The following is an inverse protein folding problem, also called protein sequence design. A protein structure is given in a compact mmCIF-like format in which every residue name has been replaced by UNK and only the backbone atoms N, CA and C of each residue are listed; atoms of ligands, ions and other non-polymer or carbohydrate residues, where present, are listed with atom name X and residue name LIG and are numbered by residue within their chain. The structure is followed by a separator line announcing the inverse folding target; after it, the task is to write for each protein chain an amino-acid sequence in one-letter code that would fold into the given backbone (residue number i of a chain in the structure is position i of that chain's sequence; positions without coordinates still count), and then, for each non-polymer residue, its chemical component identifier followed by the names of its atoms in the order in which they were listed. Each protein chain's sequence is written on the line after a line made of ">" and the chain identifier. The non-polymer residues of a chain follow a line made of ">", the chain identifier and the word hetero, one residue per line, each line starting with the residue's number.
data_IF_410363201098
#
_entry.id   IF_410363201098
#
_cell.length_a   1.000
_cell.length_b   1.000
_cell.length_c   1.000
_cell.angle_alpha   90.00
_cell.angle_beta   90.00
_cell.angle_gamma   90.00
#
_symmetry.space_group_name_H-M   'P 1'
#
loop_
_entity.id
_entity.type
_entity.pdbx_description
1 polymer ?
#
# COMPACT_ATOMS: atom_id res chain seq x y z
N UNK A 1 -51.71 -63.11 -6.33
CA UNK A 1 -52.68 -63.72 -7.13
C UNK A 1 -52.87 -62.04 -7.18
N UNK A 2 -53.04 -61.73 -8.83
CA UNK A 2 -52.53 -61.83 -9.86
C UNK A 2 -51.93 -60.54 -10.44
N UNK A 3 -50.99 -59.75 -10.50
CA UNK A 3 -50.27 -59.58 -11.76
C UNK A 3 -51.15 -59.56 -13.10
N UNK A 4 -51.14 -58.35 -14.19
CA UNK A 4 -51.52 -58.12 -15.52
C UNK A 4 -52.37 -57.45 -15.87
N UNK A 5 -52.45 -56.12 -15.96
CA UNK A 5 -52.48 -55.87 -17.60
C UNK A 5 -52.15 -54.47 -18.03
N UNK A 6 -50.96 -54.30 -17.98
CA UNK A 6 -50.41 -53.08 -18.50
C UNK A 6 -50.34 -53.31 -20.02
N UNK A 7 -51.53 -53.25 -20.86
CA UNK A 7 -51.64 -53.09 -22.51
C UNK A 7 -53.41 -52.98 -22.27
N UNK A 8 -53.76 -51.87 -22.55
CA UNK A 8 -54.02 -51.36 -24.17
C UNK A 8 -54.85 -50.09 -24.21
N UNK A 9 -53.39 -49.39 -24.66
CA UNK A 9 -53.65 -48.26 -25.06
C UNK A 9 -53.43 -47.69 -26.06
N UNK A 10 -53.04 -48.46 -27.23
CA UNK A 10 -52.50 -48.14 -28.73
C UNK A 10 -53.52 -47.55 -29.04
N UNK A 11 -53.74 -46.36 -29.22
CA UNK A 11 -54.67 -45.44 -30.51
C UNK A 11 -53.26 -44.85 -31.45
N UNK A 12 -53.41 -45.42 -32.68
CA UNK A 12 -53.23 -45.30 -33.78
C UNK A 12 -52.33 -43.57 -33.35
N UNK A 13 -51.67 -42.95 -33.06
CA UNK A 13 -50.63 -41.83 -33.25
C UNK A 13 -50.03 -41.58 -34.35
N UNK A 14 -50.48 -41.30 -35.71
CA UNK A 14 -49.98 -41.18 -36.85
C UNK A 14 -48.10 -40.55 -36.82
N UNK A 15 -47.70 -40.67 -37.44
CA UNK A 15 -46.35 -40.85 -37.26
C UNK A 15 -45.84 -39.01 -37.43
N UNK A 16 -46.80 -38.47 -38.52
CA UNK A 16 -46.74 -37.24 -38.91
C UNK A 16 -47.41 -36.24 -37.36
N UNK A 17 -48.35 -37.24 -36.45
CA UNK A 17 -48.59 -36.24 -35.23
C UNK A 17 -47.62 -36.79 -34.26
N UNK A 18 -46.92 -37.28 -34.61
CA UNK A 18 -45.63 -37.50 -33.70
C UNK A 18 -44.39 -36.45 -33.76
N UNK A 19 -44.07 -36.40 -35.18
CA UNK A 19 -42.88 -35.95 -35.42
C UNK A 19 -43.53 -34.24 -35.35
N UNK A 20 -44.86 -34.03 -35.30
CA UNK A 20 -45.35 -32.84 -35.54
C UNK A 20 -45.58 -32.67 -34.10
N UNK A 21 -45.79 -32.95 -32.62
CA UNK A 21 -45.49 -32.86 -31.86
C UNK A 21 -43.95 -32.81 -31.17
N UNK A 22 -43.36 -33.64 -31.09
CA UNK A 22 -41.81 -33.63 -31.08
C UNK A 22 -41.54 -32.49 -31.88
N UNK A 23 -41.52 -31.70 -33.08
CA UNK A 23 -41.17 -30.50 -33.44
C UNK A 23 -41.38 -29.45 -32.91
N UNK A 24 -42.86 -29.12 -32.35
CA UNK A 24 -43.42 -28.17 -31.32
C UNK A 24 -42.63 -28.44 -30.03
N UNK A 25 -41.84 -29.22 -29.92
CA UNK A 25 -41.08 -28.81 -27.92
C UNK A 25 -39.64 -28.60 -28.05
N UNK A 26 -39.59 -28.62 -29.47
CA UNK A 26 -38.02 -27.85 -29.54
C UNK A 26 -38.06 -26.08 -29.59
N UNK A 27 -38.99 -24.98 -29.32
CA UNK A 27 -39.35 -23.98 -29.72
C UNK A 27 -39.48 -23.40 -28.31
N UNK A 28 -39.07 -24.29 -27.01
CA UNK A 28 -39.55 -23.53 -25.81
C UNK A 28 -37.77 -23.57 -24.53
N UNK A 29 -36.70 -24.38 -25.62
CA UNK A 29 -35.37 -23.68 -24.67
C UNK A 29 -34.58 -22.53 -24.94
N UNK A 30 -35.08 -21.72 -24.39
CA UNK A 30 -34.91 -19.87 -24.45
C UNK A 30 -33.76 -20.23 -23.06
N UNK A 31 -32.58 -20.18 -23.59
CA UNK A 31 -31.77 -19.85 -22.55
C UNK A 31 -31.85 -18.53 -22.23
N UNK A 32 -32.58 -18.05 -21.42
CA UNK A 32 -32.24 -16.45 -20.58
C UNK A 32 -31.37 -16.42 -19.87
N UNK A 33 -30.10 -16.70 -19.92
CA UNK A 33 -28.53 -16.84 -19.36
C UNK A 33 -29.10 -14.95 -19.16
N UNK A 34 -29.64 -14.43 -18.53
CA UNK A 34 -29.67 -13.33 -17.39
C UNK A 34 -28.27 -13.37 -16.83
N UNK A 35 -26.94 -13.35 -17.22
CA UNK A 35 -25.83 -13.28 -16.95
C UNK A 35 -25.51 -11.60 -16.69
N UNK A 36 -26.64 -11.09 -16.28
CA UNK A 36 -26.46 -9.71 -15.24
C UNK A 36 -25.04 -10.67 -14.68
N UNK A 37 -23.77 -10.25 -14.74
CA UNK A 37 -22.88 -10.57 -14.32
C UNK A 37 -22.83 -9.07 -13.52
N UNK A 38 -22.97 -8.68 -11.77
CA UNK A 38 -23.34 -7.84 -11.33
C UNK A 38 -21.83 -6.77 -11.65
N UNK A 39 -22.14 -5.86 -12.15
CA UNK A 39 -20.57 -5.31 -12.52
C UNK A 39 -20.37 -5.09 -11.10
N UNK A 40 -18.21 -5.30 -10.69
CA UNK A 40 -18.07 -5.02 -9.65
C UNK A 40 -18.68 -3.77 -8.78
N UNK A 41 -19.13 -4.00 -7.51
CA UNK A 41 -18.83 -2.79 -7.46
C UNK A 41 -17.31 -1.96 -6.86
N UNK A 42 -17.19 -1.09 -7.55
CA UNK A 42 -15.86 -0.36 -7.62
C UNK A 42 -15.51 -0.02 -6.26
N UNK A 43 -14.54 -0.65 -6.48
CA UNK A 43 -14.16 -0.09 -4.71
C UNK A 43 -14.04 1.37 -4.91
N UNK A 44 -14.52 2.05 -4.27
CA UNK A 44 -14.32 3.59 -4.48
C UNK A 44 -12.74 3.96 -3.91
N UNK A 45 -12.16 4.52 -5.10
CA UNK A 45 -10.74 5.11 -5.25
C UNK A 45 -10.64 5.99 -3.77
N UNK A 46 -9.94 5.46 -2.74
CA UNK A 46 -9.61 6.82 -2.03
C UNK A 46 -9.14 8.07 -2.40
N UNK A 47 -9.79 9.04 -1.90
CA UNK A 47 -8.79 10.56 -2.72
C UNK A 47 -8.50 11.28 -1.96
N UNK A 48 -7.28 11.73 -1.47
CA UNK A 48 -6.61 12.23 -0.28
C UNK A 48 -6.63 13.89 -0.46
N UNK A 49 -7.18 14.83 0.49
CA UNK A 49 -7.07 16.63 0.07
C UNK A 49 -5.15 16.80 -0.81
N UNK A 50 -5.51 17.98 -1.15
CA UNK A 50 -4.31 18.67 -1.72
C UNK A 50 -3.24 18.31 -0.36
N UNK A 51 -1.77 18.25 0.35
CA UNK A 51 -1.28 18.36 0.75
C UNK A 51 -1.00 20.04 1.50
N UNK A 52 -1.23 20.40 2.84
CA UNK A 52 -0.92 21.49 3.36
C UNK A 52 0.21 21.02 4.52
N UNK A 53 1.48 21.86 4.36
CA UNK A 53 2.07 21.79 5.54
C UNK A 53 2.28 22.40 7.02
N UNK A 54 2.79 21.67 7.79
CA UNK A 54 2.91 22.19 9.23
C UNK A 54 4.67 22.12 9.63
N UNK A 55 5.33 22.90 10.28
CA UNK A 55 6.77 23.01 10.59
C UNK A 55 6.54 22.08 11.68
N UNK A 56 7.58 21.10 12.05
CA UNK A 56 7.89 20.48 12.92
C UNK A 56 8.59 20.83 14.12
N UNK A 57 7.98 21.63 15.18
CA UNK A 57 8.62 22.25 16.33
C UNK A 57 8.77 21.66 17.88
N UNK A 58 9.42 20.74 17.60
CA UNK A 58 10.26 20.44 18.66
C UNK A 58 11.12 20.68 19.42
N UNK A 59 11.10 20.78 20.74
CA UNK A 59 13.09 21.16 21.37
C UNK A 59 14.45 19.95 20.81
N UNK A 60 14.45 19.47 19.87
CA UNK A 60 14.91 18.61 19.47
C UNK A 60 16.30 19.05 18.23
N UNK A 61 17.22 18.24 17.72
CA UNK A 61 18.33 18.59 16.85
C UNK A 61 17.88 18.93 15.13
N UNK A 62 16.92 18.98 15.17
CA UNK A 62 16.18 18.85 13.71
C UNK A 62 14.89 19.78 13.45
N UNK A 63 14.52 20.15 12.46
CA UNK A 63 13.11 20.60 12.06
C UNK A 63 12.75 19.72 10.45
N UNK A 64 11.21 20.41 10.09
CA UNK A 64 11.57 19.85 8.82
C UNK A 64 9.87 19.93 8.55
N UNK A 65 9.06 19.98 7.50
CA UNK A 65 7.60 20.55 7.22
C UNK A 65 7.12 19.01 7.25
N UNK A 66 5.98 18.38 7.50
CA UNK A 66 4.68 17.36 7.23
C UNK A 66 3.65 18.13 7.16
N UNK A 67 2.40 17.08 6.38
CA UNK A 67 1.41 17.28 6.10
C UNK A 67 0.51 17.85 7.49
N UNK A 68 -0.22 18.26 7.26
CA UNK A 68 -0.81 18.86 8.69
C UNK A 68 -2.15 17.19 8.59
N UNK A 69 -2.14 16.47 8.03
CA UNK A 69 -2.98 15.19 8.41
C UNK A 69 -2.35 14.32 8.96
N UNK A 70 -1.10 14.40 9.46
CA UNK A 70 -0.25 13.86 10.22
C UNK A 70 0.01 14.46 11.44
N UNK A 71 -0.43 13.57 12.70
CA UNK A 71 -0.32 13.89 13.74
C UNK A 71 0.93 12.85 15.02
N UNK A 72 1.65 14.41 15.15
CA UNK A 72 3.20 14.13 15.80
C UNK A 72 2.69 13.43 17.05
N UNK A 73 3.60 12.06 17.22
CA UNK A 73 3.49 11.57 18.30
C UNK A 73 5.20 11.11 19.15
N UNK A 74 5.24 10.83 20.18
CA UNK A 74 6.87 10.55 20.50
C UNK A 74 7.27 8.95 20.18
N UNK A 75 8.37 9.08 19.61
CA UNK A 75 9.18 7.65 19.05
C UNK A 75 9.59 7.11 20.92
N UNK A 76 9.86 5.60 20.31
CA UNK A 76 10.99 4.82 21.51
C UNK A 76 11.84 5.67 21.88
N UNK A 77 12.64 6.24 21.10
CA UNK A 77 14.35 6.52 21.68
C UNK A 77 14.11 8.34 21.60
N UNK A 78 15.53 8.57 22.41
CA UNK A 78 15.53 9.95 22.48
C UNK A 78 15.21 10.71 21.20
N UNK A 79 15.00 11.79 20.73
CA UNK A 79 14.58 12.74 20.15
C UNK A 79 14.14 12.01 18.85
N UNK A 80 13.31 10.82 19.11
CA UNK A 80 12.75 10.17 18.20
C UNK A 80 11.25 10.67 17.97
N UNK A 81 10.43 10.91 16.73
CA UNK A 81 8.97 10.70 16.42
C UNK A 81 8.11 9.68 15.42
N UNK A 82 7.26 9.85 15.77
CA UNK A 82 6.43 9.59 14.65
C UNK A 82 5.07 10.06 14.09
N UNK A 83 5.03 10.40 12.86
CA UNK A 83 3.77 10.84 11.97
C UNK A 83 2.88 9.82 11.91
N UNK A 84 1.88 9.91 12.62
CA UNK A 84 0.73 8.91 12.53
C UNK A 84 -0.37 9.62 11.76
N UNK A 85 -0.83 8.76 10.58
CA UNK A 85 -1.87 9.63 9.57
C UNK A 85 -3.20 8.23 9.98
N UNK A 86 -3.98 8.69 10.70
CA UNK A 86 -5.27 7.80 11.27
C UNK A 86 -6.06 7.30 10.05
N UNK A 87 -6.56 8.15 9.05
CA UNK A 87 -7.47 8.42 8.15
C UNK A 87 -6.37 7.24 6.77
N UNK A 88 -5.53 7.07 6.93
CA UNK A 88 -4.69 6.38 5.80
C UNK A 88 -3.94 4.64 6.49
N UNK A 89 -4.51 4.81 7.65
CA UNK A 89 -4.30 3.54 9.00
C UNK A 89 -2.31 3.23 8.56
N UNK A 90 -1.58 4.95 8.46
CA UNK A 90 -0.21 4.94 8.09
C UNK A 90 0.59 5.30 9.16
N UNK A 91 1.70 5.02 9.42
CA UNK A 91 2.60 5.41 10.39
C UNK A 91 4.35 5.68 9.68
N UNK A 92 4.83 6.91 9.26
CA UNK A 92 5.80 7.70 9.17
C UNK A 92 6.88 7.24 10.61
N UNK A 93 7.60 6.06 10.94
CA UNK A 93 8.43 6.58 12.52
C UNK A 93 9.29 6.98 11.81
N UNK A 94 10.03 8.07 12.69
CA UNK A 94 11.39 8.50 12.38
C UNK A 94 12.77 8.46 14.02
N UNK A 95 13.52 8.05 13.61
CA UNK A 95 14.38 7.27 14.77
C UNK A 95 15.33 8.58 14.67
N UNK A 96 16.03 9.23 15.48
CA UNK A 96 16.89 10.00 15.37
C UNK A 96 18.55 8.91 16.34
N UNK A 97 19.45 9.50 15.69
CA UNK A 97 20.95 8.91 16.31
C UNK A 97 21.99 10.22 16.26
N UNK A 98 22.34 10.29 17.36
CA UNK A 98 23.36 10.84 17.29
C UNK A 98 24.66 10.13 16.86
N UNK A 99 25.73 10.62 16.11
CA UNK A 99 26.18 10.24 15.15
C UNK A 99 27.90 10.65 16.23
N UNK A 100 28.92 9.71 16.35
CA UNK A 100 29.99 10.01 16.73
C UNK A 100 31.67 10.08 16.51
N UNK A 101 31.32 9.05 15.08
CA UNK A 101 32.56 9.16 14.60
C UNK A 101 32.28 8.59 13.19
N UNK A 102 33.09 8.59 12.19
CA UNK A 102 33.39 8.74 10.72
C UNK A 102 32.47 7.01 10.72
N UNK A 103 33.11 5.95 11.61
CA UNK A 103 32.55 4.87 11.81
C UNK A 103 31.50 4.49 12.09
N UNK A 104 30.92 4.98 13.17
CA UNK A 104 29.66 5.48 13.63
C UNK A 104 28.67 5.44 12.85
N UNK A 105 28.74 6.42 11.69
CA UNK A 105 28.56 6.72 10.73
C UNK A 105 27.96 6.15 9.63
N UNK A 106 29.24 5.36 9.20
CA UNK A 106 29.05 4.14 8.27
C UNK A 106 28.18 2.28 8.77
N UNK A 107 28.00 2.42 10.60
CA UNK A 107 27.52 1.34 10.36
C UNK A 107 26.21 1.96 10.29
N UNK A 108 25.88 3.17 11.02
CA UNK A 108 24.06 3.32 10.90
C UNK A 108 23.67 3.46 9.59
N UNK A 109 24.52 3.79 8.30
CA UNK A 109 24.21 3.51 7.04
C UNK A 109 23.73 2.66 6.97
N UNK A 110 24.82 1.12 6.98
CA UNK A 110 24.65 -0.02 7.01
C UNK A 110 23.58 -1.00 7.41
N UNK A 111 23.62 -0.16 8.58
CA UNK A 111 22.34 -0.87 9.32
C UNK A 111 20.49 -0.67 8.56
N UNK A 112 20.78 1.07 8.69
CA UNK A 112 19.63 1.20 7.52
C UNK A 112 19.15 0.34 5.85
N UNK A 113 20.58 0.39 5.80
CA UNK A 113 19.95 -0.21 4.06
C UNK A 113 20.18 -2.09 4.57
N UNK A 114 21.18 -2.62 5.29
CA UNK A 114 20.21 -3.89 6.06
C UNK A 114 18.95 -3.93 5.77
N UNK A 115 18.64 -3.46 6.76
CA UNK A 115 17.10 -2.88 7.02
C UNK A 115 16.18 -3.27 5.58
N UNK A 116 16.43 -2.43 4.87
CA UNK A 116 15.54 -2.67 3.57
C UNK A 116 15.37 -4.04 3.10
N UNK A 117 17.17 -4.61 2.88
CA UNK A 117 17.05 -5.61 2.31
C UNK A 117 16.71 -6.82 2.71
N UNK A 118 16.42 -6.74 4.34
CA UNK A 118 15.68 -7.42 5.45
C UNK A 118 14.20 -7.51 4.50
N UNK A 119 13.40 -6.05 4.46
CA UNK A 119 12.01 -6.33 4.17
C UNK A 119 11.72 -6.93 2.99
N UNK A 120 12.77 -6.62 1.67
CA UNK A 120 12.71 -7.05 0.60
C UNK A 120 12.07 -8.63 0.11
N UNK A 121 11.94 -9.50 1.43
CA UNK A 121 11.70 -10.67 1.06
C UNK A 121 10.47 -10.61 0.57
N UNK A 122 9.47 -9.71 0.66
CA UNK A 122 7.89 -9.72 -0.20
C UNK A 122 8.18 -8.72 -0.82
N UNK A 123 9.19 -7.70 -1.73
CA UNK A 123 9.11 -6.73 -1.91
C UNK A 123 9.35 -7.36 -3.71
N UNK A 124 8.26 -6.51 -4.27
CA UNK A 124 8.67 -7.08 -6.16
C UNK A 124 9.67 -6.18 -6.29
N UNK A 125 10.23 -5.14 -6.15
CA UNK A 125 11.14 -4.33 -6.07
C UNK A 125 11.48 -3.15 -5.41
N UNK A 126 12.88 -2.83 -5.66
CA UNK A 126 13.43 -1.64 -4.47
C UNK A 126 13.79 -0.60 -5.65
N UNK A 127 13.49 0.25 -5.63
CA UNK A 127 14.07 2.36 -6.13
C UNK A 127 14.89 2.62 -4.94
N UNK A 128 16.23 2.62 -5.22
CA UNK A 128 16.74 3.75 -4.79
C UNK A 128 17.07 4.78 -4.87
N UNK A 129 16.96 6.29 -4.58
CA UNK A 129 17.36 7.34 -4.52
C UNK A 129 18.02 7.98 -3.92
N UNK A 130 18.91 8.53 -4.08
CA UNK A 130 20.04 9.20 -3.42
C UNK A 130 19.64 10.69 -3.90
N UNK A 131 19.68 11.27 -2.27
CA UNK A 131 19.43 13.38 -2.50
C UNK A 131 20.66 13.74 -1.74
N UNK A 132 20.96 14.89 -2.05
CA UNK A 132 22.30 15.55 -1.95
C UNK A 132 21.37 17.36 -1.84
N UNK A 133 21.72 17.89 -0.28
CA UNK A 133 21.36 19.33 -0.39
C UNK A 133 22.63 19.51 0.21
N UNK A 134 23.79 20.25 -0.36
CA UNK A 134 24.52 20.70 0.50
C UNK A 134 24.57 22.17 1.10
N UNK A 135 23.61 22.96 0.78
CA UNK A 135 23.18 24.36 1.53
C UNK A 135 23.17 23.83 3.18
N UNK A 136 22.01 22.87 3.03
CA UNK A 136 21.26 22.33 4.12
C UNK A 136 22.13 21.70 5.09
N UNK A 137 23.41 21.17 4.10
CA UNK A 137 24.44 19.51 4.73
C UNK A 137 22.99 18.72 4.92
N UNK A 138 22.06 18.38 3.92
CA UNK A 138 21.31 17.05 4.37
C UNK A 138 21.60 16.10 3.03
N UNK A 139 22.09 14.95 3.88
CA UNK A 139 22.53 13.55 2.26
C UNK A 139 21.92 12.53 2.69
N UNK A 140 21.53 11.70 2.12
CA UNK A 140 21.55 10.31 2.03
C UNK A 140 20.53 9.56 1.06
N UNK A 141 19.82 8.62 0.82
CA UNK A 141 19.17 7.74 0.43
C UNK A 141 17.43 7.19 0.59
N UNK A 142 16.55 7.40 -0.20
CA UNK A 142 15.69 7.43 0.21
C UNK A 142 14.81 5.78 -0.63
N UNK A 143 14.38 4.73 -0.03
CA UNK A 143 14.26 3.40 -0.87
C UNK A 143 13.06 3.21 -1.23
N UNK A 144 12.01 3.04 -1.95
CA UNK A 144 10.93 3.05 -2.48
C UNK A 144 10.89 1.51 -2.67
N UNK A 145 9.80 0.58 -1.98
CA UNK A 145 9.57 -0.58 -2.12
C UNK A 145 8.12 -0.92 -2.28
N UNK A 146 8.11 -1.74 -3.61
CA UNK A 146 6.84 -2.39 -4.24
C UNK A 146 6.28 -3.56 -3.77
N UNK A 147 5.17 -3.78 -4.37
CA UNK A 147 4.88 -5.53 -3.78
C UNK A 147 4.20 -5.05 -2.49
N UNK A 148 4.13 -6.59 -1.67
CA UNK A 148 3.31 -6.95 -0.70
C UNK A 148 4.18 -6.62 0.55
N UNK A 149 5.06 -5.61 0.17
CA UNK A 149 5.79 -4.93 1.60
C UNK A 149 5.05 -4.65 2.32
N UNK A 150 5.34 -4.82 4.14
CA UNK A 150 5.14 -4.42 5.05
C UNK A 150 5.31 -2.47 4.98
N UNK A 151 6.87 -2.26 4.49
CA UNK A 151 7.26 -1.47 4.04
C UNK A 151 7.45 -0.64 2.81
N UNK A 152 6.60 0.25 2.43
CA UNK A 152 6.94 0.97 1.25
C UNK A 152 7.53 2.04 0.83
N UNK A 153 8.24 2.69 1.74
CA UNK A 153 9.14 3.92 1.55
C UNK A 153 10.21 3.87 2.99
N UNK A 154 11.06 3.61 2.92
CA UNK A 154 12.47 4.16 4.35
C UNK A 154 13.28 4.70 3.36
N UNK A 155 14.26 5.86 4.30
CA UNK A 155 15.27 6.91 4.11
C UNK A 155 16.33 6.93 4.80
N UNK A 156 17.02 7.55 4.92
CA UNK A 156 17.89 8.16 6.06
C UNK A 156 18.79 9.52 5.40
N UNK A 157 18.87 10.21 6.25
CA UNK A 157 19.55 11.48 6.03
C UNK A 157 20.49 11.81 7.42
N UNK A 158 21.63 12.26 6.92
CA UNK A 158 22.36 13.07 7.91
C UNK A 158 23.18 14.41 7.57
N UNK A 159 23.61 14.87 8.02
CA UNK A 159 24.66 16.04 8.39
C UNK A 159 26.13 15.56 7.82
N UNK A 160 26.75 14.15 7.74
CA UNK A 160 27.94 13.38 7.58
C UNK A 160 28.82 13.58 8.91
N UNK A 161 28.26 14.25 9.85
CA UNK A 161 29.54 14.66 11.32
C UNK A 161 28.55 14.09 12.60
N UNK A 162 27.52 14.45 12.65
CA UNK A 162 26.46 14.59 14.39
C UNK A 162 24.94 14.04 13.79
N UNK A 163 24.57 13.89 12.68
CA UNK A 163 23.21 13.72 13.22
C UNK A 163 22.96 12.63 12.01
N UNK A 164 21.92 11.57 12.52
CA UNK A 164 21.21 10.87 11.37
C UNK A 164 19.74 10.66 11.76
N UNK A 165 18.96 10.27 10.85
CA UNK A 165 17.98 10.68 10.97
C UNK A 165 17.38 9.51 9.98
N UNK A 166 16.80 8.20 9.96
CA UNK A 166 16.06 6.89 9.54
C UNK A 166 14.51 7.18 9.79
N UNK A 167 13.94 6.85 8.56
CA UNK A 167 12.59 7.24 8.30
C UNK A 167 12.16 6.07 7.68
N UNK A 168 10.87 5.82 7.87
CA UNK A 168 10.28 4.14 7.24
C UNK A 168 8.71 4.49 7.16
N UNK A 169 7.96 3.85 6.31
CA UNK A 169 6.61 4.04 6.19
C UNK A 169 5.83 2.40 6.40
N UNK A 170 4.97 2.28 7.09
CA UNK A 170 4.19 1.44 7.25
C UNK A 170 2.97 1.27 7.69
N UNK A 171 2.21 0.80 6.82
CA UNK A 171 0.76 0.69 6.97
C UNK A 171 0.14 -0.52 8.26
N UNK A 172 -1.20 -0.11 8.77
CA UNK A 172 -1.16 -1.24 9.53
C UNK A 172 -1.95 -2.27 9.18
N UNK A 173 -2.80 -1.96 8.06
CA UNK A 173 -3.52 -2.70 7.37
C UNK A 173 -3.06 -4.04 6.55
N UNK A 174 -3.63 -5.23 6.21
CA UNK A 174 -2.84 -6.46 5.64
C UNK A 174 -2.72 -5.75 4.44
N UNK A 175 -2.26 -6.30 3.10
CA UNK A 175 -1.74 -5.25 1.99
C UNK A 175 -2.72 -5.96 0.67
N UNK A 176 -3.21 -5.66 0.49
CA UNK A 176 -3.92 -4.83 -0.73
C UNK A 176 -3.94 -4.06 -1.09
N UNK A 177 -2.54 -4.36 -2.33
CA UNK A 177 -1.86 -3.40 -2.84
C UNK A 177 -2.43 -2.03 -3.65
N UNK A 178 -3.79 -2.30 -4.23
CA UNK A 178 -4.45 -1.57 -5.20
C UNK A 178 -5.37 -0.43 -4.22
N UNK A 179 -5.45 -1.09 -3.23
CA UNK A 179 -6.68 0.38 -2.04
C UNK A 179 -5.45 0.80 -1.31
N UNK A 180 -4.16 0.51 -1.71
CA UNK A 180 -2.87 1.21 -1.05
C UNK A 180 -2.64 2.37 -1.84
N UNK A 181 -2.59 2.45 -3.16
CA UNK A 181 -1.70 3.21 -3.77
C UNK A 181 -2.37 4.60 -3.78
N UNK A 182 -3.52 5.16 -3.34
CA UNK A 182 -3.52 6.56 -2.76
C UNK A 182 -2.79 7.00 -1.75
N UNK A 183 -2.81 6.24 -1.11
CA UNK A 183 -2.16 6.33 0.47
C UNK A 183 -0.72 6.67 0.37
N UNK A 184 0.10 5.71 -0.56
CA UNK A 184 1.43 5.45 -0.47
C UNK A 184 1.78 6.31 -1.79
N UNK A 185 1.31 7.00 -2.58
CA UNK A 185 1.47 8.29 -3.36
C UNK A 185 1.86 9.47 -2.42
N UNK A 186 0.19 9.89 -2.15
CA UNK A 186 0.23 10.76 -0.69
C UNK A 186 1.61 10.74 0.61
N UNK A 187 1.87 9.51 1.06
CA UNK A 187 2.99 9.32 2.07
C UNK A 187 4.30 10.06 1.27
N UNK A 188 4.35 9.21 -0.02
CA UNK A 188 5.55 9.40 -0.59
C UNK A 188 6.00 10.79 -0.80
N UNK A 189 5.04 11.91 -1.41
CA UNK A 189 4.80 13.17 -1.53
C UNK A 189 5.35 13.76 -0.47
N UNK A 190 4.83 13.14 0.77
CA UNK A 190 5.18 13.78 2.05
C UNK A 190 6.48 13.99 2.83
N UNK A 191 6.96 12.50 2.95
CA UNK A 191 8.35 12.16 2.90
C UNK A 191 9.25 12.56 2.44
N UNK A 192 9.07 12.96 0.53
CA UNK A 192 9.77 13.75 -0.15
C UNK A 192 10.10 15.19 0.49
N UNK A 193 8.81 15.96 0.80
CA UNK A 193 8.49 17.30 1.07
C UNK A 193 9.44 17.32 2.26
N UNK A 194 9.42 16.43 3.64
CA UNK A 194 9.86 16.15 4.71
C UNK A 194 11.63 16.37 4.73
N UNK A 195 12.15 15.50 3.28
CA UNK A 195 13.72 15.45 3.33
C UNK A 195 13.95 16.42 2.61
N UNK A 196 13.22 17.00 1.54
CA UNK A 196 13.89 18.71 1.02
C UNK A 196 13.31 19.72 2.20
N UNK A 197 12.72 19.36 3.27
CA UNK A 197 12.69 20.90 4.35
C UNK A 197 13.57 20.23 5.14
N UNK A 198 14.25 19.26 5.66
CA UNK A 198 14.98 18.77 6.54
C UNK A 198 15.62 20.03 6.99
N UNK A 199 16.49 20.17 8.06
CA UNK A 199 16.98 21.43 8.95
C UNK A 199 17.89 20.73 10.22
N UNK A 200 18.69 21.20 10.06
CA UNK A 200 19.94 20.18 11.23
C UNK A 200 19.79 21.41 12.15
N UNK A 201 19.11 21.33 13.77
CA UNK A 201 19.52 22.69 14.65
C UNK A 201 20.82 22.49 15.01
N UNK A 202 21.27 23.56 15.47
CA UNK A 202 22.93 23.74 15.87
C UNK A 202 22.40 24.01 17.60
#
# INVERSE_FOLDING_TARGET
>A
MNFIHFYDLRKKMNLKTIIALCSSAIFFVSCNKNDETAKPMGQVRLEYPQQTYVKFAKDVPYTFQYSNFGKIIEGRTTNSFNIVYPKMNATIFLTYFPVKSSEDLAIHIKESEKFVQDQTVKASFISPQEFTFPKKRVFGTMFELGGESAINIQFHATDSTNNFLSGSVYFKSQPKPDSLAPAIDYLKADVKKLIETLEWKK
#
